data_IF_618202304015
#
_entry.id   IF_618202304015
#
_cell.length_a   1.000
_cell.length_b   1.000
_cell.length_c   1.000
_cell.angle_alpha   90.00
_cell.angle_beta   90.00
_cell.angle_gamma   90.00
#
_symmetry.space_group_name_H-M   'P 1'
#
loop_
_entity.id
_entity.type
_entity.pdbx_description
1 polymer ?
#
# COMPACT_ATOMS: atom_id res chain seq x y z
N UNK A 1 -21.59 -1.89 -0.61
CA UNK A 1 -20.43 -2.22 -1.05
C UNK A 1 -19.79 -1.90 -2.27
N UNK A 2 -18.51 -1.19 -2.60
CA UNK A 2 -18.32 -1.27 -3.92
C UNK A 2 -16.90 -1.86 -3.70
N UNK A 3 -16.67 -2.56 -5.56
CA UNK A 3 -15.14 -3.05 -5.41
C UNK A 3 -14.72 -1.93 -6.79
N UNK A 4 -13.17 -1.58 -6.58
CA UNK A 4 -12.41 -1.07 -7.54
C UNK A 4 -11.64 -1.78 -8.12
N UNK A 5 -11.17 -1.96 -9.62
CA UNK A 5 -9.79 -2.75 -9.53
C UNK A 5 -9.42 -1.76 -10.48
N UNK A 6 -7.98 -1.87 -10.41
CA UNK A 6 -6.84 -1.32 -11.55
C UNK A 6 -6.37 -2.37 -12.22
N UNK A 7 -6.38 -2.08 -13.54
CA UNK A 7 -5.88 -3.02 -14.50
C UNK A 7 -4.71 -2.48 -15.33
N UNK A 8 -3.72 -2.87 -16.05
CA UNK A 8 -3.09 -2.84 -16.86
C UNK A 8 -2.80 -3.81 -18.39
N UNK A 9 -3.60 -2.96 -18.86
CA UNK A 9 -3.73 -4.02 -20.28
C UNK A 9 -3.23 -3.04 -21.90
N UNK A 10 -3.44 -2.92 -22.58
CA UNK A 10 -3.35 -2.49 -24.04
C UNK A 10 -4.24 -1.47 -24.09
N UNK A 11 -5.56 -1.78 -23.31
CA UNK A 11 -6.66 -1.43 -23.88
C UNK A 11 -7.31 -0.10 -22.25
N UNK A 12 -6.41 -0.65 -20.95
CA UNK A 12 -6.52 -0.17 -19.83
C UNK A 12 -5.02 0.16 -19.13
N UNK A 13 -4.66 1.56 -19.58
CA UNK A 13 -3.05 1.84 -19.21
C UNK A 13 -2.87 1.60 -18.08
N UNK A 14 -1.44 1.79 -17.32
CA UNK A 14 -1.70 2.02 -16.29
C UNK A 14 -2.20 2.53 -15.54
N UNK A 15 -2.61 2.46 -14.06
CA UNK A 15 -3.75 3.22 -13.21
C UNK A 15 -5.00 3.40 -13.65
N UNK A 16 -5.34 2.89 -14.86
CA UNK A 16 -6.78 2.97 -15.21
C UNK A 16 -7.70 2.29 -13.80
N UNK A 17 -8.79 2.83 -13.14
CA UNK A 17 -9.54 2.43 -12.57
C UNK A 17 -10.73 1.79 -13.47
N UNK A 18 -11.38 0.48 -13.28
CA UNK A 18 -12.27 -0.07 -13.60
C UNK A 18 -13.45 -0.01 -12.63
N UNK A 19 -14.92 0.03 -12.64
CA UNK A 19 -15.77 -0.29 -11.75
C UNK A 19 -16.26 -1.65 -12.68
N UNK A 20 -15.89 -2.77 -11.50
CA UNK A 20 -16.40 -4.09 -12.29
C UNK A 20 -17.98 -4.36 -11.65
N UNK A 21 -18.82 -4.76 -12.04
CA UNK A 21 -20.27 -5.05 -11.75
C UNK A 21 -20.06 -6.41 -10.56
N UNK A 22 -19.10 -7.32 -10.98
CA UNK A 22 -19.01 -8.53 -9.93
C UNK A 22 -17.01 -8.46 -9.49
N UNK A 23 -17.44 -9.51 -8.51
CA UNK A 23 -15.71 -10.02 -7.94
C UNK A 23 -15.23 -10.53 -8.68
N UNK A 24 -14.91 -10.56 -10.49
CA UNK A 24 -14.35 -11.22 -11.14
C UNK A 24 -12.81 -10.55 -11.17
N UNK A 25 -11.55 -11.07 -11.27
CA UNK A 25 -10.48 -10.09 -11.32
C UNK A 25 -10.25 -10.62 -13.06
N UNK A 26 -10.00 -9.16 -13.88
CA UNK A 26 -9.81 -9.41 -15.14
C UNK A 26 -7.97 -9.78 -15.63
N UNK A 27 -7.59 -9.66 -16.49
CA UNK A 27 -6.64 -9.90 -16.93
C UNK A 27 -5.80 -8.74 -16.53
N UNK A 28 -4.53 -8.71 -16.21
CA UNK A 28 -3.72 -7.66 -16.04
C UNK A 28 -4.30 -6.96 -14.94
N UNK A 29 -5.21 -7.19 -13.92
CA UNK A 29 -5.75 -6.46 -12.75
C UNK A 29 -3.89 -6.29 -12.13
N UNK A 30 -3.98 -5.37 -11.19
CA UNK A 30 -2.92 -5.18 -9.97
C UNK A 30 -3.47 -4.92 -8.73
N UNK A 31 -4.50 -4.53 -8.63
CA UNK A 31 -4.98 -4.15 -7.26
C UNK A 31 -6.73 -3.88 -7.60
N UNK A 32 -7.27 -4.46 -6.58
CA UNK A 32 -8.70 -4.70 -5.98
C UNK A 32 -9.15 -4.00 -4.51
N UNK A 33 -9.57 -3.06 -4.66
CA UNK A 33 -10.45 -2.41 -3.62
C UNK A 33 -11.75 -2.53 -2.61
N UNK A 34 -11.97 -2.99 -1.95
CA UNK A 34 -13.66 -3.30 -1.40
C UNK A 34 -13.52 -2.22 -0.39
N UNK A 35 -14.55 -1.21 -0.49
CA UNK A 35 -15.18 -0.10 0.35
C UNK A 35 -16.32 -0.12 0.35
N UNK A 36 -16.65 0.70 1.69
CA UNK A 36 -17.69 0.88 1.82
C UNK A 36 -18.47 2.61 1.16
N UNK A 37 -19.07 2.58 0.55
CA UNK A 37 -19.83 3.37 -0.30
C UNK A 37 -20.04 4.91 0.84
N UNK A 38 -19.67 5.59 0.49
CA UNK A 38 -19.69 7.38 0.89
C UNK A 38 -18.57 7.22 2.25
N UNK A 39 -18.27 6.44 3.25
CA UNK A 39 -17.41 6.54 4.07
C UNK A 39 -15.79 6.40 3.72
N UNK A 40 -15.81 6.02 2.81
CA UNK A 40 -14.37 5.35 2.53
C UNK A 40 -13.88 4.26 3.32
N UNK A 41 -14.09 3.77 4.21
CA UNK A 41 -13.87 2.15 4.84
C UNK A 41 -13.13 1.39 4.16
N UNK A 42 -12.17 0.97 4.26
CA UNK A 42 -11.61 -0.14 3.70
C UNK A 42 -11.86 -1.54 4.33
N UNK A 43 -12.32 -2.78 3.39
CA UNK A 43 -12.55 -3.60 3.85
C UNK A 43 -11.81 -4.83 3.36
N UNK A 44 -11.08 -4.47 2.25
CA UNK A 44 -10.25 -5.69 1.42
C UNK A 44 -9.86 -4.60 0.38
N UNK A 45 -8.04 -5.01 0.17
CA UNK A 45 -7.05 -4.50 -0.81
C UNK A 45 -6.41 -5.71 -0.91
N UNK A 46 -6.64 -6.48 -2.34
CA UNK A 46 -6.26 -7.63 -2.86
C UNK A 46 -5.14 -6.92 -4.11
N UNK A 47 -3.77 -7.18 -4.06
CA UNK A 47 -2.71 -6.89 -4.96
C UNK A 47 -2.26 -8.22 -5.75
N UNK A 48 -2.06 -7.92 -7.26
CA UNK A 48 -2.01 -9.21 -8.35
C UNK A 48 -0.50 -9.22 -7.83
N UNK A 49 0.02 -9.98 -6.91
CA UNK A 49 1.54 -10.28 -6.32
C UNK A 49 1.54 -11.77 -5.88
N UNK A 50 1.92 -12.52 -6.98
CA UNK A 50 1.75 -14.13 -6.26
C UNK A 50 3.12 -14.35 -5.94
N UNK A 51 4.24 -14.09 -6.19
CA UNK A 51 5.32 -14.60 -5.22
C UNK A 51 5.70 -13.44 -4.29
N UNK A 52 4.63 -12.44 -3.74
CA UNK A 52 5.12 -12.08 -2.54
C UNK A 52 3.81 -12.38 -1.36
N UNK A 53 4.52 -12.93 0.17
CA UNK A 53 3.79 -13.28 1.26
C UNK A 53 1.91 -13.23 1.28
N UNK A 54 1.12 -13.76 1.73
CA UNK A 54 -0.29 -12.94 2.61
C UNK A 54 0.52 -11.85 3.16
N UNK A 55 -0.38 -10.70 3.00
CA UNK A 55 -0.39 -9.84 3.71
C UNK A 55 -1.86 -9.20 4.27
N UNK A 56 -2.24 -9.22 5.59
CA UNK A 56 -3.42 -8.19 5.69
C UNK A 56 -3.49 -6.97 6.80
N UNK A 57 -3.43 -5.76 7.00
CA UNK A 57 -3.56 -4.51 7.35
C UNK A 57 -4.30 -4.25 8.17
N UNK A 58 -3.56 -2.86 8.66
CA UNK A 58 -4.37 -2.86 9.67
C UNK A 58 -4.61 -0.86 9.54
N UNK A 59 -5.41 0.17 8.94
CA UNK A 59 -5.56 1.01 8.60
C UNK A 59 -5.95 1.88 9.65
N UNK A 60 -4.64 2.53 9.83
CA UNK A 60 -4.37 3.97 10.64
C UNK A 60 -4.49 5.19 10.31
N UNK A 61 -5.54 6.18 10.39
CA UNK A 61 -5.97 7.34 10.12
C UNK A 61 -5.47 8.60 11.23
N UNK A 62 -4.59 9.15 10.90
CA UNK A 62 -3.78 10.09 11.63
C UNK A 62 -4.73 11.54 11.36
N UNK A 63 -5.70 12.12 11.67
CA UNK A 63 -6.23 13.34 11.01
C UNK A 63 -5.25 14.67 11.70
N UNK A 64 -4.92 14.05 13.31
CA UNK A 64 -3.95 15.47 13.82
C UNK A 64 -3.01 14.88 13.18
N UNK A 65 -2.33 14.81 12.18
CA UNK A 65 -1.29 15.05 12.03
C UNK A 65 -1.15 16.29 11.51
N UNK A 66 -0.13 16.59 11.52
CA UNK A 66 0.29 17.86 10.56
C UNK A 66 1.22 17.88 9.52
N UNK A 67 1.42 17.17 7.75
CA UNK A 67 -0.01 17.01 7.82
C UNK A 67 -0.82 15.83 8.08
N UNK A 68 -2.05 16.04 7.67
CA UNK A 68 -2.97 14.32 8.31
C UNK A 68 -2.47 13.70 7.45
N UNK A 69 -2.27 12.24 8.20
CA UNK A 69 -1.73 11.01 7.83
C UNK A 69 -2.70 9.98 7.21
N UNK A 70 -2.10 8.91 7.04
CA UNK A 70 -2.30 7.30 6.81
C UNK A 70 -1.56 6.37 7.09
N UNK A 71 -1.71 5.62 8.06
CA UNK A 71 -0.47 5.12 7.63
C UNK A 71 -1.21 3.40 7.41
N UNK A 72 -0.71 2.05 7.06
CA UNK A 72 -0.98 0.91 6.45
C UNK A 72 -0.09 0.57 7.04
N UNK A 73 -0.35 -0.58 8.09
CA UNK A 73 0.30 -1.79 8.65
C UNK A 73 0.12 -2.95 8.43
N UNK A 74 1.02 -3.64 7.60
CA UNK A 74 0.98 -5.05 7.30
C UNK A 74 1.50 -6.20 8.08
N UNK A 75 0.95 -7.08 8.21
CA UNK A 75 1.29 -8.39 8.69
C UNK A 75 0.93 -9.59 7.75
N UNK A 76 1.94 -10.84 8.30
CA UNK A 76 1.68 -11.66 7.62
C UNK A 76 1.72 -13.19 8.36
N UNK A 77 0.42 -13.41 8.92
CA UNK A 77 0.11 -14.07 9.12
C UNK A 77 -1.65 -15.03 9.48
N UNK A 78 -2.04 -15.70 9.60
CA UNK A 78 -3.26 -17.08 9.28
C UNK A 78 -4.12 -16.36 10.05
N UNK A 79 -4.56 -15.26 10.62
CA UNK A 79 -5.64 -14.80 11.49
C UNK A 79 -6.23 -13.99 10.72
N UNK A 80 -6.03 -13.63 9.51
CA UNK A 80 -7.30 -12.30 8.92
C UNK A 80 -6.33 -13.13 7.27
N UNK A 81 -8.01 -12.97 6.08
CA UNK A 81 -7.61 -13.36 4.87
C UNK A 81 -6.51 -12.59 3.89
N UNK A 82 -5.70 -12.61 3.29
CA UNK A 82 -4.81 -11.81 2.37
C UNK A 82 -6.06 -10.73 1.70
N UNK A 83 -4.97 -9.63 1.68
CA UNK A 83 -5.99 -8.19 2.05
C UNK A 83 -6.78 -7.48 2.62
N UNK A 84 -7.00 -8.71 3.48
CA UNK A 84 -8.01 -7.80 4.32
C UNK A 84 -7.11 -6.49 5.36
N UNK A 85 -8.82 -6.23 5.75
CA UNK A 85 -8.47 -4.48 6.23
C UNK A 85 -8.95 -3.92 7.45
N UNK A 86 -8.45 -4.30 8.64
CA UNK A 86 -8.95 -3.86 9.88
C UNK A 86 -8.82 -2.37 9.99
N UNK A 87 -10.04 -1.55 10.64
CA UNK A 87 -9.51 0.00 11.71
C UNK A 87 -9.19 -0.55 12.75
N UNK A 88 -8.53 0.64 13.42
CA UNK A 88 -7.71 0.55 14.55
C UNK A 88 -8.43 -0.07 15.78
N UNK A 89 -9.52 -0.02 15.99
CA UNK A 89 -10.61 -0.51 17.12
C UNK A 89 -10.95 -1.79 16.47
N UNK A 90 -11.13 -2.62 15.35
CA UNK A 90 -11.17 -4.16 15.09
C UNK A 90 -9.57 -4.54 15.40
N UNK A 91 -8.66 -4.01 15.29
CA UNK A 91 -7.28 -4.37 15.69
C UNK A 91 -7.25 -4.03 16.82
N UNK A 92 -7.73 -3.78 17.74
CA UNK A 92 -8.06 -3.51 19.17
C UNK A 92 -8.52 -4.69 19.46
N UNK A 93 -9.75 -4.82 19.01
CA UNK A 93 -11.12 -5.74 19.53
C UNK A 93 -10.29 -7.56 19.58
N UNK A 94 -9.52 -7.59 18.07
CA UNK A 94 -9.14 -9.19 17.93
C UNK A 94 -7.59 -8.60 18.81
N UNK A 95 -6.94 -8.01 19.55
CA UNK A 95 -5.92 -8.06 20.23
C UNK A 95 -4.70 -8.28 19.35
N UNK A 96 -4.89 -7.03 17.95
CA UNK A 96 -3.45 -7.37 17.13
C UNK A 96 -2.48 -6.11 17.95
N UNK A 97 -1.45 -6.88 18.17
CA UNK A 97 -0.25 -6.17 18.28
C UNK A 97 0.99 -5.20 17.05
N UNK A 98 1.22 -4.26 17.47
CA UNK A 98 1.81 -4.03 16.62
C UNK A 98 3.24 -3.92 16.42
N UNK A 99 4.05 -4.62 17.35
CA UNK A 99 5.15 -5.61 17.00
C UNK A 99 5.45 -7.07 16.62
N UNK A 100 3.72 -7.48 16.30
CA UNK A 100 4.22 -8.37 14.85
C UNK A 100 3.97 -7.59 13.59
N UNK A 101 4.10 -6.26 13.61
CA UNK A 101 4.20 -5.93 12.15
C UNK A 101 5.30 -6.43 11.27
N UNK A 102 5.03 -6.44 9.87
CA UNK A 102 6.48 -7.15 8.85
C UNK A 102 6.17 -6.01 7.82
N UNK A 103 5.76 -5.22 8.01
CA UNK A 103 6.27 -3.84 7.57
C UNK A 103 4.85 -2.32 7.46
N UNK A 104 4.85 -1.73 6.85
CA UNK A 104 4.49 -0.05 7.34
C UNK A 104 4.67 0.81 6.82
N UNK A 105 3.46 1.99 5.76
CA UNK A 105 3.36 2.14 5.21
C UNK A 105 2.71 3.60 5.70
N UNK A 106 3.50 4.97 5.51
CA UNK A 106 2.78 6.09 5.94
C UNK A 106 2.98 7.32 4.98
N UNK A 107 1.66 7.67 4.62
CA UNK A 107 1.43 9.33 3.49
C UNK A 107 0.69 10.18 3.64
N UNK A 108 1.01 11.07 3.39
CA UNK A 108 0.22 12.30 3.75
C UNK A 108 -0.97 11.93 2.93
N UNK A 109 -2.22 11.89 3.19
CA UNK A 109 -3.59 11.84 2.91
C UNK A 109 -3.95 12.82 1.63
N UNK A 110 -4.09 14.05 2.28
CA UNK A 110 -4.26 14.69 1.24
C UNK A 110 -3.43 14.98 -0.24
N UNK A 111 -2.36 14.73 0.03
CA UNK A 111 -0.87 14.53 -1.57
C UNK A 111 -0.83 13.21 -2.14
N UNK A 112 -1.04 12.24 -1.04
CA UNK A 112 0.02 11.26 -1.54
C UNK A 112 1.42 10.90 -1.29
N UNK A 113 1.57 11.98 -0.86
CA UNK A 113 3.11 12.09 -0.74
C UNK A 113 3.66 10.59 0.20
N UNK A 114 4.37 9.91 0.00
CA UNK A 114 5.42 8.65 1.25
C UNK A 114 6.12 8.93 1.56
N UNK A 115 5.80 9.22 3.09
CA UNK A 115 6.74 9.74 4.14
C UNK A 115 7.68 8.68 4.59
N UNK A 116 6.84 7.43 4.99
CA UNK A 116 7.78 6.18 5.73
C UNK A 116 7.50 5.29 4.67
N UNK A 117 8.51 4.36 4.19
CA UNK A 117 8.05 2.90 4.01
C UNK A 117 8.97 1.77 5.10
N UNK A 118 8.27 1.19 5.45
CA UNK A 118 9.70 -0.06 6.77
C UNK A 118 8.88 -1.34 6.57
N UNK A 119 10.13 -2.39 6.07
CA UNK A 119 9.84 -3.18 6.21
C UNK A 119 11.12 -4.11 6.72
N UNK A 120 10.08 -4.64 7.62
CA UNK A 120 11.23 -5.91 8.77
C UNK A 120 12.18 -6.51 8.21
N UNK A 121 13.58 -6.66 8.65
CA UNK A 121 14.20 -7.25 7.77
C UNK A 121 14.45 -8.92 7.28
N UNK A 122 13.48 -9.65 8.17
CA UNK A 122 13.06 -11.06 7.33
C UNK A 122 12.18 -10.99 6.39
N UNK A 123 11.90 -10.24 5.98
CA UNK A 123 10.46 -10.22 4.97
C UNK A 123 10.89 -9.08 3.75
N UNK A 124 12.36 -8.64 4.11
CA UNK A 124 12.96 -7.84 2.67
C UNK A 124 13.17 -8.77 1.64
N UNK A 125 13.18 -8.19 0.22
CA UNK A 125 13.46 -8.95 -0.75
C UNK A 125 12.19 -10.16 -1.19
N UNK A 126 11.26 -9.92 -0.31
CA UNK A 126 10.05 -11.05 -0.29
C UNK A 126 8.74 -10.63 -1.63
N UNK A 127 9.14 -9.50 -1.93
CA UNK A 127 8.28 -8.44 -2.86
C UNK A 127 7.06 -7.80 -1.77
N UNK A 128 6.99 -7.54 -0.05
CA UNK A 128 6.66 -6.26 0.81
C UNK A 128 6.19 -5.29 0.79
N UNK A 129 7.23 -4.78 0.40
CA UNK A 129 7.19 -3.23 -0.12
C UNK A 129 6.17 -2.77 -1.51
N UNK A 130 6.65 -3.52 -2.34
CA UNK A 130 5.67 -3.41 -3.61
C UNK A 130 4.37 -3.70 -3.14
N UNK A 131 3.92 -5.03 -2.70
CA UNK A 131 2.43 -5.03 -2.30
C UNK A 131 1.83 -4.08 -1.54
N UNK A 132 2.35 -3.67 -0.42
CA UNK A 132 2.26 -2.93 0.46
C UNK A 132 1.95 -1.25 -0.02
N UNK A 133 3.08 -0.62 -0.86
CA UNK A 133 2.57 0.35 -1.11
C UNK A 133 1.83 0.24 -2.71
N UNK A 134 1.40 -0.56 -3.54
CA UNK A 134 0.47 -0.65 -4.43
C UNK A 134 -0.72 -0.84 -3.32
N UNK A 135 -1.16 -1.27 -2.03
CA UNK A 135 -1.87 -1.37 -1.58
C UNK A 135 -2.46 0.11 -1.15
N UNK A 136 -1.13 0.67 -0.96
CA UNK A 136 -1.87 2.34 -0.35
C UNK A 136 -1.91 3.17 -1.88
N UNK A 137 -1.71 2.79 -2.71
CA UNK A 137 -2.20 3.09 -3.97
C UNK A 137 -3.68 3.10 -4.44
N UNK A 138 -3.91 1.35 -4.35
CA UNK A 138 -5.48 1.50 -4.49
C UNK A 138 -6.41 2.15 -3.37
N UNK A 139 -5.60 2.51 -1.66
CA UNK A 139 -6.43 2.59 -0.71
C UNK A 139 -6.96 4.43 -1.41
N UNK A 140 -5.65 5.27 -2.40
CA UNK A 140 -6.31 6.71 -2.68
C UNK A 140 -7.24 6.40 -3.39
N UNK A 141 -6.92 5.81 -4.50
CA UNK A 141 -7.90 5.44 -5.56
C UNK A 141 -9.29 5.16 -5.31
N UNK A 142 -9.40 4.49 -4.33
CA UNK A 142 -10.76 4.15 -3.48
C UNK A 142 -11.53 5.28 -3.09
N UNK A 143 -10.46 5.92 -2.48
CA UNK A 143 -11.04 7.06 -1.97
C UNK A 143 -11.20 8.97 -3.14
N UNK A 144 -10.70 8.68 -4.29
CA UNK A 144 -10.87 9.62 -5.22
C UNK A 144 -9.51 10.12 -5.26
N UNK A 145 -8.88 9.91 -3.99
CA UNK A 145 -7.39 10.98 -3.41
C UNK A 145 -6.60 10.72 -4.19
N UNK A 146 -5.42 11.91 -4.60
CA UNK A 146 -4.12 11.69 -5.41
C UNK A 146 -3.16 10.48 -5.04
N UNK A 147 -2.35 9.46 -5.78
CA UNK A 147 -2.29 8.23 -5.83
C UNK A 147 -0.96 8.54 -4.90
N UNK A 148 -0.56 7.45 -4.09
CA UNK A 148 0.67 7.62 -3.80
C UNK A 148 2.13 7.66 -4.70
N UNK A 149 3.03 8.56 -4.35
CA UNK A 149 3.98 8.87 -4.94
C UNK A 149 5.43 9.33 -3.76
N UNK A 150 6.73 9.27 -4.78
CA UNK A 150 7.57 9.83 -3.93
C UNK A 150 8.29 11.20 -4.14
N UNK A 151 9.48 11.88 -3.72
CA UNK A 151 9.95 13.05 -3.25
C UNK A 151 11.14 13.20 -4.01
N UNK A 152 11.46 12.39 -3.89
CA UNK A 152 13.52 12.10 -4.27
C UNK A 152 13.74 12.12 -2.97
N UNK A 153 13.59 12.18 -1.76
CA UNK A 153 14.29 11.88 -0.11
C UNK A 153 14.03 10.32 -0.24
N UNK A 154 15.28 10.09 -0.17
CA UNK A 154 15.11 8.22 0.22
C UNK A 154 15.77 7.60 0.85
N UNK A 155 16.04 6.69 1.01
CA UNK A 155 17.22 5.87 1.73
C UNK A 155 17.88 4.90 1.06
N UNK A 156 19.17 5.00 1.09
CA UNK A 156 20.06 3.86 0.03
C UNK A 156 19.19 2.62 -0.33
N UNK A 157 18.59 1.86 0.63
CA UNK A 157 17.63 0.41 0.32
C UNK A 157 16.67 1.05 -0.08
N UNK A 158 16.09 2.38 -0.08
CA UNK A 158 15.02 2.81 -1.20
C UNK A 158 15.12 3.13 -2.39
N UNK A 159 16.32 3.65 -2.70
CA UNK A 159 16.69 3.65 -3.83
C UNK A 159 17.23 2.46 -4.47
N UNK A 160 17.86 1.78 -3.82
CA UNK A 160 17.83 -0.13 -4.46
C UNK A 160 16.39 -1.19 -4.63
N UNK A 161 16.03 0.09 -3.90
CA UNK A 161 14.26 -0.82 -4.30
C UNK A 161 13.48 -0.04 -5.71
N UNK A 162 13.84 1.09 -5.16
CA UNK A 162 13.35 1.44 -6.72
C UNK A 162 13.90 1.69 -7.94
N UNK A 163 15.31 0.86 -7.83
CA UNK A 163 15.77 0.48 -9.47
C UNK A 163 15.22 -0.83 -10.08
N UNK A 164 14.59 -1.58 -8.73
CA UNK A 164 14.15 -2.99 -9.61
C UNK A 164 12.42 -2.61 -9.52
N UNK A 165 11.75 -1.60 -9.65
CA UNK A 165 10.67 -1.17 -9.83
C UNK A 165 9.93 -1.59 -11.54
N UNK A 166 9.05 -1.86 -11.59
CA UNK A 166 8.40 -1.70 -13.21
C UNK A 166 8.64 -0.21 -13.68
N UNK A 167 9.20 -0.26 -14.72
CA UNK A 167 8.58 1.37 -15.34
C UNK A 167 7.31 2.45 -14.73
N UNK A 168 6.57 1.42 -14.84
CA UNK A 168 4.77 2.14 -14.75
C UNK A 168 4.79 2.38 -13.11
N UNK A 169 5.41 1.77 -12.03
CA UNK A 169 5.39 1.94 -11.18
C UNK A 169 6.41 3.31 -10.54
N UNK A 170 7.70 3.03 -11.13
CA UNK A 170 8.56 3.79 -11.12
C UNK A 170 8.26 5.61 -11.79
N UNK A 171 7.72 5.43 -12.46
CA UNK A 171 6.96 7.09 -12.78
C UNK A 171 6.19 7.34 -11.66
N UNK A 172 5.91 6.89 -10.51
CA UNK A 172 5.62 7.94 -9.42
C UNK A 172 6.70 8.21 -7.91
N UNK A 173 7.70 7.87 -8.73
CA UNK A 173 8.77 8.04 -7.90
C UNK A 173 9.74 9.45 -8.57
N UNK A 174 9.90 10.22 -8.04
CA UNK A 174 11.08 11.48 -8.73
C UNK A 174 12.13 10.89 -8.13
N UNK A 175 13.27 11.67 -9.27
CA UNK A 175 14.06 11.43 -9.00
C UNK A 175 15.09 11.49 -7.94
N UNK A 176 16.09 10.22 -7.76
CA UNK A 176 16.97 10.89 -6.11
C UNK A 176 17.32 12.08 -5.78
N UNK A 177 16.79 13.01 -5.00
CA UNK A 177 17.90 14.24 -4.64
C UNK A 177 17.64 14.63 -3.03
N UNK A 178 17.53 13.76 -2.05
CA UNK A 178 18.14 13.62 -1.34
C UNK A 178 18.36 12.08 -0.55
N UNK A 179 19.60 11.89 0.18
CA UNK A 179 19.68 10.57 0.62
C UNK A 179 19.56 10.55 2.14
N UNK A 180 18.37 9.87 2.52
CA UNK A 180 17.81 9.68 4.34
C UNK A 180 18.78 8.27 4.90
N UNK A 181 18.76 8.68 6.19
CA UNK A 181 19.56 7.67 7.23
C UNK A 181 18.47 6.59 6.93
N UNK A 182 18.62 5.40 7.76
CA UNK A 182 18.01 3.96 7.27
C UNK A 182 17.48 4.03 9.00
N UNK A 183 16.40 3.81 9.05
CA UNK A 183 15.33 3.68 10.57
C UNK A 183 16.31 2.30 11.40
N UNK A 184 16.78 1.74 10.25
CA UNK A 184 17.25 0.26 11.30
C UNK A 184 18.64 0.17 10.14
N UNK A 185 19.74 -0.45 10.67
CA UNK A 185 21.08 -0.34 9.99
C UNK A 185 20.39 -1.43 8.99
N UNK A 186 21.65 -0.98 7.75
CA UNK A 186 21.79 -2.29 7.25
C UNK A 186 22.18 -3.40 7.20
N UNK A 187 21.84 -4.31 7.20
CA UNK A 187 22.81 -6.04 7.45
C UNK A 187 22.90 -6.74 6.18
#
# INVERSE_FOLDING_TARGET
>A
MQTLTAVLTGEFPAESVVDLPDDRRPGGWQVAVRSDPGTGRLHRIEVALPGAPLLWYVELAEPQADPAATTLVAFSDDRFADGEVLDADQARQAGVSGEQQVAAVRWWTGSGLVHQVYVGPAFRRRGVAGKLVQAAAGAQAARGLPLVHGDGRRTDLGEQWRAGLPGYVAVRMAQLTHRMAAMTPVS
#
